data_IF_143220168616
#
_entry.id   IF_143220168616
#
_cell.length_a   1.000
_cell.length_b   1.000
_cell.length_c   1.000
_cell.angle_alpha   90.00
_cell.angle_beta   90.00
_cell.angle_gamma   90.00
#
_symmetry.space_group_name_H-M   'P 1'
#
loop_
_entity.id
_entity.type
_entity.pdbx_description
1 polymer ?
#
# COMPACT_ATOMS: atom_id res chain seq x y z
N UNK A 1 10.69 -34.87 -11.19
CA UNK A 1 11.99 -35.71 -11.99
C UNK A 1 13.20 -34.88 -11.69
N UNK A 2 13.52 -33.85 -11.10
CA UNK A 2 14.82 -33.25 -10.31
C UNK A 2 15.22 -33.90 -8.41
N UNK A 3 13.79 -34.78 -7.91
CA UNK A 3 14.10 -34.36 -6.79
C UNK A 3 14.24 -33.63 -5.65
N UNK A 4 13.88 -32.42 -6.03
CA UNK A 4 13.78 -30.94 -5.13
C UNK A 4 12.66 -31.06 -5.07
N UNK A 5 12.35 -30.56 -3.08
CA UNK A 5 11.51 -30.21 -2.96
C UNK A 5 10.67 -29.16 -3.89
N UNK A 6 8.97 -28.97 -3.51
CA UNK A 6 8.24 -27.77 -4.10
C UNK A 6 8.00 -26.80 -2.88
N UNK A 7 7.62 -25.44 -3.71
CA UNK A 7 7.21 -24.61 -2.29
C UNK A 7 6.57 -23.32 -2.76
N UNK A 8 5.02 -23.83 -2.47
CA UNK A 8 4.02 -22.73 -3.33
C UNK A 8 4.22 -21.31 -1.77
N UNK A 9 4.18 -20.12 -2.67
CA UNK A 9 4.73 -19.36 -2.71
C UNK A 9 3.21 -17.87 -2.89
N UNK A 10 2.67 -17.60 -1.46
CA UNK A 10 1.69 -16.54 -1.25
C UNK A 10 2.36 -15.21 -2.01
N UNK A 11 1.76 -14.57 -3.42
CA UNK A 11 2.44 -13.52 -3.90
C UNK A 11 3.17 -12.27 -2.89
N UNK A 12 1.81 -12.10 -2.20
CA UNK A 12 1.62 -10.91 -0.75
C UNK A 12 3.18 -11.32 0.09
N UNK A 13 2.90 -12.87 0.42
CA UNK A 13 4.11 -12.97 1.16
C UNK A 13 5.64 -12.39 0.82
N UNK A 14 5.74 -12.68 -0.77
CA UNK A 14 6.82 -12.39 -1.10
C UNK A 14 6.90 -10.98 -0.70
N UNK A 15 6.08 -9.73 -1.10
CA UNK A 15 6.44 -8.38 -0.92
C UNK A 15 6.81 -8.01 0.44
N UNK A 16 5.52 -8.82 1.09
CA UNK A 16 5.97 -8.46 2.99
C UNK A 16 7.55 -9.32 3.17
N UNK A 17 7.76 -10.47 3.09
CA UNK A 17 9.32 -10.64 3.24
C UNK A 17 10.39 -9.71 2.56
N UNK A 18 10.17 -9.03 1.29
CA UNK A 18 11.17 -8.15 0.40
C UNK A 18 12.40 -7.71 1.67
N UNK A 19 11.54 -6.99 2.62
CA UNK A 19 12.30 -6.13 3.97
C UNK A 19 13.75 -7.38 4.36
N UNK A 20 13.13 -7.88 4.59
CA UNK A 20 13.83 -9.33 5.12
C UNK A 20 15.03 -9.53 4.07
N UNK A 21 15.23 -9.83 2.59
CA UNK A 21 15.98 -10.10 1.73
C UNK A 21 17.03 -8.55 1.62
N UNK A 22 16.68 -7.72 1.50
CA UNK A 22 17.12 -6.21 1.26
C UNK A 22 17.84 -5.70 2.93
N UNK A 23 17.45 -5.69 4.09
CA UNK A 23 18.01 -5.73 5.44
C UNK A 23 18.29 -6.27 6.38
N UNK A 24 17.87 -7.50 6.38
CA UNK A 24 18.13 -8.76 7.16
C UNK A 24 16.91 -8.50 8.26
N UNK A 25 15.57 -7.78 8.25
CA UNK A 25 14.58 -7.59 9.03
C UNK A 25 14.59 -8.85 10.38
N UNK A 26 15.27 -8.77 11.44
CA UNK A 26 14.40 -9.81 12.41
C UNK A 26 13.24 -9.54 12.85
N UNK A 27 12.08 -10.56 12.57
CA UNK A 27 10.50 -10.44 13.42
C UNK A 27 10.26 -10.37 14.84
N UNK A 28 9.51 -9.72 15.29
CA UNK A 28 8.26 -9.16 14.52
C UNK A 28 8.32 -7.75 13.77
N UNK A 29 7.78 -7.38 12.54
CA UNK A 29 7.44 -6.48 12.27
C UNK A 29 6.59 -6.14 11.55
N UNK A 30 5.72 -4.70 11.78
CA UNK A 30 4.69 -3.77 10.98
C UNK A 30 5.56 -3.66 9.17
N UNK A 31 4.33 -4.11 8.18
CA UNK A 31 4.20 -3.65 7.02
C UNK A 31 3.38 -3.15 6.38
N UNK A 32 3.57 -1.92 5.97
CA UNK A 32 2.46 -1.37 5.06
C UNK A 32 2.50 -1.77 3.74
N UNK A 33 1.93 -2.58 3.17
CA UNK A 33 1.87 -2.63 1.50
C UNK A 33 0.92 -1.87 1.00
N UNK A 34 2.08 -1.05 0.13
CA UNK A 34 1.26 -0.25 -0.80
C UNK A 34 1.48 -0.16 -2.08
N UNK A 35 0.82 -1.24 -2.70
CA UNK A 35 1.17 -1.39 -4.25
C UNK A 35 -0.15 -0.49 -5.21
N UNK A 36 0.57 -0.99 -6.63
CA UNK A 36 -1.20 -0.50 -7.53
C UNK A 36 -2.29 -1.13 -7.41
N UNK A 37 -2.14 -2.36 -6.80
CA UNK A 37 -3.73 -3.41 -6.37
C UNK A 37 -4.24 -3.83 -5.03
N UNK A 38 -3.09 -3.76 -4.22
CA UNK A 38 -2.82 -3.86 -2.64
C UNK A 38 -2.78 -2.55 -1.69
N UNK A 39 -3.25 -2.34 -1.03
CA UNK A 39 -2.93 -1.93 0.65
C UNK A 39 -3.98 -2.45 1.85
N UNK A 40 -2.98 -2.57 2.83
CA UNK A 40 -2.45 -3.50 4.02
C UNK A 40 -1.59 -3.30 4.79
N UNK A 41 -2.06 -2.92 5.95
CA UNK A 41 -1.34 -3.46 7.24
C UNK A 41 -0.90 -4.55 7.36
N UNK A 42 -0.14 -5.36 8.24
CA UNK A 42 0.53 -6.48 8.68
C UNK A 42 1.79 -6.46 9.30
N UNK A 43 1.29 -7.02 10.59
CA UNK A 43 2.11 -7.53 11.68
C UNK A 43 2.48 -9.04 10.90
N UNK A 44 3.93 -9.33 10.98
CA UNK A 44 4.74 -10.31 10.08
C UNK A 44 5.67 -10.70 11.20
N UNK A 45 4.57 -11.66 11.73
CA UNK A 45 5.68 -12.44 13.00
C UNK A 45 6.20 -13.87 12.60
N UNK A 46 6.45 -14.15 10.86
CA UNK A 46 7.25 -15.14 10.30
C UNK A 46 6.98 -15.01 8.97
N UNK A 47 7.41 -16.32 8.41
CA UNK A 47 7.65 -16.82 7.14
C UNK A 47 6.13 -16.73 6.25
N UNK A 48 5.47 -17.52 7.42
CA UNK A 48 4.11 -18.17 7.27
C UNK A 48 2.92 -17.67 8.34
N UNK A 49 3.90 -16.35 8.84
CA UNK A 49 2.69 -16.07 10.04
C UNK A 49 2.25 -14.55 10.06
N UNK A 50 1.25 -14.13 9.43
CA UNK A 50 0.91 -12.88 9.29
C UNK A 50 -0.55 -12.54 9.82
N UNK A 51 -0.84 -11.64 10.12
CA UNK A 51 -1.76 -11.17 11.06
C UNK A 51 -2.21 -9.54 10.40
N UNK A 52 -3.42 -9.17 9.76
CA UNK A 52 -3.75 -8.22 8.82
C UNK A 52 -4.70 -7.12 10.22
N UNK A 53 -3.83 -6.22 10.25
CA UNK A 53 -4.38 -5.23 10.59
C UNK A 53 -5.84 -4.02 10.38
N UNK A 54 -5.31 -4.07 9.45
CA UNK A 54 -6.66 -3.42 7.95
C UNK A 54 -6.05 -3.20 6.95
N UNK A 55 -6.73 -2.82 5.69
CA UNK A 55 -6.68 -2.85 4.82
C UNK A 55 -7.39 -1.95 3.50
N UNK A 56 -7.12 -1.63 2.23
CA UNK A 56 -8.12 -1.16 1.57
C UNK A 56 -9.49 -2.06 1.42
N UNK A 57 -10.83 -1.23 1.10
CA UNK A 57 -11.86 -2.04 1.09
C UNK A 57 -12.64 -1.62 -0.10
N UNK A 58 -11.79 -0.49 -0.66
CA UNK A 58 -12.22 -0.36 -2.14
C UNK A 58 -11.06 -0.04 -3.25
N UNK A 59 -10.44 0.77 -3.54
CA UNK A 59 -9.39 1.07 -4.54
C UNK A 59 -8.13 1.04 -3.45
N UNK A 60 -6.91 0.71 -4.18
CA UNK A 60 -5.56 0.83 -3.95
C UNK A 60 -5.09 2.20 -3.59
N UNK A 61 -4.58 2.75 -2.69
CA UNK A 61 -3.85 3.82 -2.97
C UNK A 61 -3.13 4.08 -4.27
N UNK A 62 -2.22 3.65 -5.07
CA UNK A 62 -1.35 3.41 -6.18
C UNK A 62 -2.40 3.43 -7.63
N UNK A 63 -4.04 2.74 -7.81
CA UNK A 63 -5.04 2.65 -8.44
C UNK A 63 -5.34 4.18 -8.11
N UNK A 64 -5.64 4.44 -6.91
CA UNK A 64 -6.32 6.13 -7.29
C UNK A 64 -4.99 7.17 -7.21
N UNK A 65 -3.98 7.38 -7.23
CA UNK A 65 -3.00 7.87 -8.18
C UNK A 65 -2.82 7.77 -9.90
N UNK A 66 -3.15 6.97 -10.24
CA UNK A 66 -3.01 6.14 -11.58
C UNK A 66 -4.18 7.24 -12.09
N UNK A 67 -5.87 6.62 -11.53
CA UNK A 67 -6.88 7.53 -12.32
C UNK A 67 -6.51 8.60 -11.83
N UNK A 68 -6.58 9.73 -11.02
CA UNK A 68 -6.29 11.03 -10.77
C UNK A 68 -5.41 11.52 -12.14
N UNK A 69 -4.00 10.72 -12.21
CA UNK A 69 -3.08 11.12 -13.38
C UNK A 69 -4.27 11.36 -14.66
N UNK A 70 -4.73 10.28 -15.12
CA UNK A 70 -5.27 10.18 -16.36
C UNK A 70 -6.55 10.96 -16.25
N UNK A 71 -7.14 11.46 -15.32
CA UNK A 71 -8.44 12.32 -15.32
C UNK A 71 -8.07 13.92 -15.01
N UNK A 72 -6.30 14.15 -14.86
CA UNK A 72 -6.10 15.78 -14.87
C UNK A 72 -5.16 15.45 -16.26
N UNK A 73 -5.64 14.26 -16.96
CA UNK A 73 -4.38 14.36 -18.40
C UNK A 73 -2.98 14.43 -18.39
N UNK A 74 -2.34 14.00 -17.20
CA UNK A 74 -0.72 14.43 -16.72
C UNK A 74 -0.13 13.02 -17.42
N UNK A 75 1.01 13.78 -17.86
CA UNK A 75 2.22 13.18 -18.84
C UNK A 75 3.12 12.44 -18.14
N UNK A 76 3.02 13.02 -16.82
CA UNK A 76 4.32 12.29 -15.91
C UNK A 76 3.09 12.02 -14.40
N UNK A 77 4.11 11.24 -13.47
CA UNK A 77 3.10 11.12 -12.11
C UNK A 77 2.81 12.37 -11.34
N UNK A 78 1.17 12.02 -10.68
CA UNK A 78 0.97 12.97 -10.01
C UNK A 78 1.68 13.91 -8.48
N UNK A 79 3.07 13.05 -8.27
CA UNK A 79 3.68 13.11 -7.00
C UNK A 79 4.47 14.73 -7.81
N UNK A 80 4.98 14.52 -9.47
CA UNK A 80 5.63 15.61 -9.54
C UNK A 80 5.13 16.91 -10.03
N UNK A 81 3.57 16.64 -10.73
CA UNK A 81 3.03 17.87 -10.82
C UNK A 81 2.41 18.29 -9.31
N UNK A 82 2.06 18.09 -8.24
CA UNK A 82 1.86 18.11 -7.07
C UNK A 82 3.04 18.77 -5.98
N UNK A 83 4.16 18.64 -6.71
CA UNK A 83 5.30 19.80 -6.26
C UNK A 83 5.09 21.04 -5.97
N UNK A 84 4.11 21.73 -7.42
CA UNK A 84 4.25 22.95 -7.48
C UNK A 84 2.57 23.72 -6.79
N UNK A 85 2.01 22.91 -6.25
CA UNK A 85 0.62 22.74 -5.79
C UNK A 85 0.67 23.52 -4.40
N UNK A 86 -0.27 24.21 -4.07
CA UNK A 86 -0.91 24.50 -2.62
C UNK A 86 -2.06 23.05 -2.42
N UNK A 87 -1.46 22.56 -1.13
CA UNK A 87 -2.15 21.62 -0.92
C UNK A 87 -3.62 21.68 0.20
N UNK A 88 -3.69 23.61 0.39
CA UNK A 88 -4.63 24.00 0.61
C UNK A 88 -5.57 24.07 0.28
N UNK A 89 -5.74 24.44 -0.88
CA UNK A 89 -7.03 25.31 -2.32
C UNK A 89 -8.04 24.53 -2.03
N UNK A 90 -7.76 22.86 -1.95
CA UNK A 90 -9.08 21.84 -2.23
C UNK A 90 -9.02 20.83 -1.40
N UNK A 91 -10.02 21.58 -0.28
CA UNK A 91 -10.39 20.46 0.69
C UNK A 91 -10.59 18.70 0.40
N UNK A 92 -10.23 18.63 0.10
CA UNK A 92 -10.27 16.68 -0.20
C UNK A 92 -10.75 16.21 0.97
N UNK A 93 -11.63 14.55 1.15
CA UNK A 93 -12.07 14.26 2.54
C UNK A 93 -10.87 13.27 2.48
N UNK A 94 -10.93 13.29 3.78
CA UNK A 94 -9.70 11.82 4.13
C UNK A 94 -10.57 10.53 4.82
N UNK A 95 -10.89 9.72 3.92
CA UNK A 95 -11.74 8.36 4.19
C UNK A 95 -11.77 7.49 5.38
N UNK A 96 -12.84 7.38 6.24
CA UNK A 96 -12.07 6.63 7.33
C UNK A 96 -11.39 7.37 8.26
N UNK A 97 -10.95 8.23 8.45
CA UNK A 97 -10.11 9.24 9.54
C UNK A 97 -11.08 8.97 11.13
N UNK A 98 -12.42 8.61 10.75
CA UNK A 98 -13.56 9.11 11.90
C UNK A 98 -13.53 7.81 12.18
N UNK A 99 -13.27 6.56 11.67
CA UNK A 99 -13.44 5.13 11.62
C UNK A 99 -12.56 4.63 12.81
N UNK A 100 -12.45 4.03 13.75
CA UNK A 100 -12.00 2.66 14.33
C UNK A 100 -10.90 1.77 13.23
N UNK A 101 -9.81 1.32 13.93
CA UNK A 101 -8.97 0.81 13.42
C UNK A 101 -8.34 1.37 12.31
N UNK A 102 -7.48 0.29 11.44
CA UNK A 102 -6.70 0.57 10.21
C UNK A 102 -7.32 0.61 8.88
N UNK A 103 -8.38 0.15 8.57
CA UNK A 103 -8.89 0.08 7.56
C UNK A 103 -8.64 1.35 6.51
N UNK A 104 -8.99 1.03 5.01
CA UNK A 104 -8.70 2.42 4.01
C UNK A 104 -9.27 2.00 3.38
N UNK A 105 -9.91 3.65 2.64
CA UNK A 105 -10.88 3.75 1.07
C UNK A 105 -10.28 5.09 0.50
N UNK A 106 -9.89 4.68 -0.84
CA UNK A 106 -9.75 5.96 -1.50
C UNK A 106 -10.53 6.12 -2.58
N UNK A 107 -11.71 5.35 -3.12
CA UNK A 107 -12.59 5.40 -4.16
C UNK A 107 -13.28 6.76 -4.34
N UNK A 108 -13.62 7.38 -2.76
CA UNK A 108 -13.94 8.44 -2.52
C UNK A 108 -13.53 9.54 -3.36
N UNK A 109 -11.93 9.62 -2.58
CA UNK A 109 -11.45 10.78 -3.16
C UNK A 109 -11.67 10.91 -4.70
N UNK A 110 -11.28 9.75 -5.73
CA UNK A 110 -11.37 9.84 -7.28
C UNK A 110 -12.75 11.01 -7.58
N UNK A 111 -13.85 10.57 -6.54
CA UNK A 111 -15.03 11.45 -7.31
C UNK A 111 -14.89 12.64 -6.47
N UNK A 112 -14.25 13.35 -5.43
CA UNK A 112 -14.32 14.37 -4.76
C UNK A 112 -13.41 15.26 -6.06
N UNK A 113 -11.84 14.82 -6.22
CA UNK A 113 -11.37 15.14 -7.56
C UNK A 113 -11.80 15.82 -8.53
N UNK A 114 -12.89 14.66 -9.34
CA UNK A 114 -13.56 14.70 -10.57
C UNK A 114 -14.33 16.04 -10.28
N UNK A 115 -15.06 15.99 -8.73
CA UNK A 115 -16.26 17.29 -8.71
C UNK A 115 -15.33 18.53 -8.54
N UNK A 116 -14.21 18.55 -7.93
CA UNK A 116 -13.11 19.80 -7.93
C UNK A 116 -13.21 20.43 -9.25
N UNK A 117 -12.45 19.53 -10.29
CA UNK A 117 -11.76 19.29 -11.45
C UNK A 117 -12.96 19.95 -11.92
N UNK A 118 -14.05 19.30 -12.17
CA UNK A 118 -15.42 19.83 -13.40
C UNK A 118 -15.84 21.41 -12.87
N UNK A 119 -15.81 21.77 -11.63
CA UNK A 119 -16.02 22.89 -10.84
C UNK A 119 -15.18 23.92 -11.10
N UNK A 120 -14.00 23.48 -11.65
CA UNK A 120 -12.57 24.73 -12.12
C UNK A 120 -13.09 24.96 -13.63
N UNK A 121 -13.39 23.80 -14.05
CA UNK A 121 -13.34 23.61 -15.19
C UNK A 121 -14.67 24.71 -16.16
N UNK A 122 -15.90 24.56 -15.44
CA UNK A 122 -17.20 25.51 -15.83
C UNK A 122 -17.12 26.66 -15.38
N UNK A 123 -16.12 26.97 -14.45
CA UNK A 123 -16.06 28.29 -14.06
C UNK A 123 -15.27 28.93 -14.88
N UNK A 124 -13.95 28.51 -15.55
CA UNK A 124 -12.64 29.24 -15.97
C UNK A 124 -13.04 28.72 -17.43
N UNK A 125 -13.66 27.57 -17.86
CA UNK A 125 -14.02 27.03 -19.11
C UNK A 125 -12.61 26.18 -19.40
N UNK A 126 -11.29 25.70 -18.36
CA UNK A 126 -10.12 24.52 -18.67
C UNK A 126 -9.56 25.01 -17.34
N UNK A 127 -8.61 23.72 -17.29
CA UNK A 127 -7.21 23.77 -16.33
C UNK A 127 -6.25 24.28 -16.85
N UNK A 128 -5.66 25.44 -16.15
CA UNK A 128 -4.20 25.93 -16.18
C UNK A 128 -3.46 24.66 -15.14
N UNK A 129 -1.99 25.21 -15.63
CA UNK A 129 -1.59 24.35 -15.30
C UNK A 129 -1.20 24.19 -13.56
N UNK A 130 -1.47 25.65 -12.90
CA UNK A 130 -1.41 25.82 -11.21
C UNK A 130 -2.74 25.05 -10.88
N UNK A 131 -3.80 25.28 -11.54
CA UNK A 131 -5.26 24.14 -10.91
C UNK A 131 -4.92 22.80 -10.82
N UNK A 132 -3.94 22.42 -11.78
CA UNK A 132 -3.40 21.09 -12.05
C UNK A 132 -2.82 20.70 -10.88
N UNK A 133 -1.76 21.40 -10.26
CA UNK A 133 -0.71 21.26 -9.51
C UNK A 133 -1.82 21.29 -8.10
N UNK A 134 -2.59 22.23 -7.97
CA UNK A 134 -3.05 22.37 -6.86
C UNK A 134 -3.86 21.35 -6.51
N UNK A 135 -5.08 20.38 -7.63
CA UNK A 135 -5.88 19.40 -7.36
C UNK A 135 -4.82 18.04 -6.87
N UNK A 136 -3.57 17.70 -7.53
CA UNK A 136 -2.76 17.25 -7.53
C UNK A 136 -2.15 17.06 -6.04
N UNK A 137 -1.93 18.31 -6.16
CA UNK A 137 -0.90 18.80 -4.31
C UNK A 137 -2.42 18.07 -3.17
N UNK A 138 -3.49 18.26 -3.27
CA UNK A 138 -4.57 18.60 -2.20
C UNK A 138 -4.52 16.74 -2.11
N UNK A 139 -4.89 16.07 -3.25
CA UNK A 139 -5.22 14.63 -3.13
C UNK A 139 -3.92 13.84 -2.86
N UNK A 140 -2.52 14.26 -3.08
CA UNK A 140 -1.69 13.36 -2.33
C UNK A 140 -1.52 14.22 -1.20
N UNK A 141 -2.20 15.31 -0.08
CA UNK A 141 -1.96 15.42 1.07
C UNK A 141 -3.04 14.48 1.37
N UNK A 142 -4.04 14.02 0.99
CA UNK A 142 -5.50 13.93 1.60
C UNK A 142 -4.74 12.23 1.89
N UNK A 143 -4.29 11.67 0.71
CA UNK A 143 -3.33 10.41 0.89
C UNK A 143 -2.88 10.20 1.83
N UNK A 144 -2.07 11.01 2.13
CA UNK A 144 -0.61 11.27 3.15
C UNK A 144 -1.40 10.93 4.50
N UNK A 145 -2.38 12.24 4.47
CA UNK A 145 -2.90 12.18 6.16
C UNK A 145 -3.50 10.72 6.09
N UNK A 146 -4.42 10.50 5.61
CA UNK A 146 -4.99 9.24 5.64
C UNK A 146 -4.01 8.06 6.03
N UNK A 147 -3.35 7.19 5.13
CA UNK A 147 -2.25 6.74 5.11
C UNK A 147 -1.09 6.82 6.68
N UNK A 148 -0.76 8.14 6.77
CA UNK A 148 -0.10 8.26 8.19
C UNK A 148 -0.64 8.34 9.51
N UNK A 149 -2.55 8.62 9.20
CA UNK A 149 -2.82 8.41 11.04
C UNK A 149 -3.30 6.59 10.83
N UNK A 150 -3.86 6.40 9.96
CA UNK A 150 -3.74 4.56 10.28
C UNK A 150 -2.29 3.62 10.16
N UNK A 151 -1.45 4.24 9.99
CA UNK A 151 0.06 3.69 10.18
C UNK A 151 0.01 3.86 11.92
N UNK A 152 -0.42 4.90 12.60
CA UNK A 152 -0.11 5.29 13.30
C UNK A 152 -0.79 4.27 14.04
N UNK A 153 -1.87 4.01 13.96
CA UNK A 153 -2.66 3.45 14.51
C UNK A 153 -2.43 2.18 14.77
N UNK A 154 -2.28 1.43 13.80
CA UNK A 154 -1.30 0.26 13.16
C UNK A 154 0.11 0.30 14.61
N UNK A 155 0.46 0.98 14.39
CA UNK A 155 1.97 0.77 15.11
C UNK A 155 1.68 0.97 16.51
N UNK A 156 0.39 1.53 17.17
CA UNK A 156 0.17 1.52 18.45
C UNK A 156 -0.65 -0.30 18.85
N UNK A 157 -0.96 -1.05 17.90
CA UNK A 157 -1.46 -1.58 17.91
C UNK A 157 -0.21 -3.36 18.20
N UNK A 158 0.57 -2.22 17.71
CA UNK A 158 2.19 -3.32 17.35
C UNK A 158 3.17 -3.05 18.51
N UNK A 159 3.31 -2.73 19.59
CA UNK A 159 4.53 -2.34 20.58
C UNK A 159 5.61 -3.13 20.51
N UNK A 160 5.80 -4.53 20.22
CA UNK A 160 6.81 -5.30 20.47
C UNK A 160 7.58 -5.63 18.81
N UNK A 161 7.59 -4.63 18.12
CA UNK A 161 8.04 -4.55 16.74
C UNK A 161 9.13 -3.84 16.64
N UNK A 162 9.83 -4.73 16.20
CA UNK A 162 11.33 -4.11 15.84
C UNK A 162 11.94 -3.40 14.74
N UNK A 163 10.71 -3.08 14.06
CA UNK A 163 10.51 -2.35 12.68
C UNK A 163 9.34 -1.72 11.71
N UNK A 164 9.31 -0.14 11.53
CA UNK A 164 8.05 -0.57 10.66
C UNK A 164 9.02 -0.27 8.96
N UNK A 165 8.26 -1.10 8.48
CA UNK A 165 8.46 -1.14 6.88
C UNK A 165 7.57 -1.38 6.02
N UNK A 166 7.64 -0.49 4.98
CA UNK A 166 7.08 0.16 3.82
C UNK A 166 7.50 -0.49 2.58
N UNK A 167 6.31 -1.47 1.56
CA UNK A 167 6.92 -1.81 0.12
C UNK A 167 5.36 -1.61 -0.35
N UNK A 168 6.08 -1.49 -1.72
CA UNK A 168 5.40 -1.28 -2.96
C UNK A 168 5.09 0.02 -4.00
N UNK A 169 4.36 -0.01 -4.70
CA UNK A 169 5.26 1.30 -6.06
C UNK A 169 4.68 3.00 -5.16
N UNK A 170 3.91 2.65 -4.03
CA UNK A 170 3.45 4.02 -3.57
C UNK A 170 4.46 4.71 -2.52
N UNK A 171 5.69 3.50 -2.30
CA UNK A 171 6.45 3.72 -1.23
C UNK A 171 7.79 4.52 -1.78
N UNK A 172 7.75 4.83 -3.17
CA UNK A 172 8.41 6.01 -4.18
C UNK A 172 7.97 6.98 -3.62
N UNK A 173 6.75 7.65 -3.74
CA UNK A 173 6.34 8.62 -2.97
C UNK A 173 7.34 9.68 -2.31
N UNK A 174 8.24 10.26 -2.05
CA UNK A 174 8.90 11.12 -1.08
C UNK A 174 8.31 11.75 -0.04
N UNK A 175 7.01 12.12 -0.54
CA UNK A 175 6.38 13.10 0.23
C UNK A 175 5.93 11.88 1.48
N UNK A 176 5.38 10.80 0.98
CA UNK A 176 4.33 9.61 1.61
C UNK A 176 5.47 9.05 2.47
N UNK A 177 6.78 9.14 2.15
CA UNK A 177 7.80 7.95 2.63
C UNK A 177 8.63 8.98 3.86
N UNK A 178 8.54 10.40 3.79
CA UNK A 178 9.00 11.12 4.43
C UNK A 178 8.05 11.50 5.91
N UNK A 179 6.81 11.47 5.85
CA UNK A 179 5.59 11.19 6.84
C UNK A 179 5.72 10.25 7.46
N UNK A 180 5.57 8.98 7.03
CA UNK A 180 5.98 7.20 7.68
C UNK A 180 7.58 7.33 8.29
N UNK A 181 8.27 7.81 7.77
CA UNK A 181 9.39 7.87 8.35
C UNK A 181 9.61 8.43 9.53
N UNK A 182 9.22 9.63 9.58
CA UNK A 182 8.78 10.71 10.65
C UNK A 182 7.98 10.47 11.30
N UNK A 183 6.93 9.21 11.17
CA UNK A 183 5.55 8.68 12.24
C UNK A 183 6.80 7.43 12.67
N UNK A 184 7.29 6.74 12.36
CA UNK A 184 8.60 6.10 13.24
C UNK A 184 9.29 6.20 14.08
N UNK A 185 9.62 7.46 14.01
CA UNK A 185 10.21 7.72 15.68
C UNK A 185 11.63 7.58 15.47
N UNK A 186 11.71 6.60 16.41
CA UNK A 186 13.05 6.04 16.66
C UNK A 186 13.04 4.82 16.47
N UNK A 187 11.84 3.99 16.35
CA UNK A 187 11.84 2.90 15.58
C UNK A 187 12.55 2.72 13.87
N UNK A 188 13.55 1.75 13.93
CA UNK A 188 14.12 1.77 12.55
C UNK A 188 12.60 1.64 11.60
N UNK A 189 12.80 2.48 10.07
CA UNK A 189 12.40 2.31 8.97
C UNK A 189 12.61 2.18 7.93
N UNK A 190 11.78 0.88 7.12
CA UNK A 190 12.59 0.25 5.85
C UNK A 190 11.18 0.23 4.53
N UNK A 191 12.07 0.99 4.00
CA UNK A 191 11.72 0.92 2.28
C UNK A 191 12.60 0.32 1.35
N UNK A 192 12.45 -0.81 1.08
CA UNK A 192 13.38 -1.64 0.23
C UNK A 192 13.31 -0.98 -1.22
N UNK A 193 14.63 -1.11 -2.14
CA UNK A 193 14.71 -0.22 -3.53
C UNK A 193 13.54 -0.42 -4.06
N UNK A 194 13.34 0.58 -4.85
CA UNK A 194 12.05 0.73 -5.64
C UNK A 194 11.90 -0.32 -6.42
N UNK A 195 13.51 -1.04 -7.04
CA UNK A 195 13.22 -2.14 -7.92
C UNK A 195 13.07 -3.25 -7.71
N UNK A 196 12.85 -3.66 -6.34
CA UNK A 196 12.46 -5.05 -5.25
C UNK A 196 11.23 -4.23 -5.01
N UNK A 197 10.36 -3.03 -4.63
CA UNK A 197 9.09 -2.56 -4.32
C UNK A 197 8.31 -3.68 -5.20
N UNK A 198 8.21 -3.99 -6.76
CA UNK A 198 7.27 -4.23 -7.85
C UNK A 198 7.01 -5.14 -8.30
N UNK A 199 6.84 -6.31 -8.42
CA UNK A 199 6.40 -7.74 -9.10
C UNK A 199 7.92 -8.07 -9.19
N UNK A 200 8.47 -9.11 -9.13
CA UNK A 200 9.99 -9.27 -9.25
C UNK A 200 10.46 -10.77 -8.86
N UNK A 201 11.14 -11.58 -9.77
CA UNK A 201 11.70 -13.23 -9.05
C UNK A 201 12.10 -12.78 -7.44
N UNK A 202 12.75 -12.41 -7.57
CA UNK A 202 13.90 -12.31 -6.00
C UNK A 202 13.07 -12.02 -4.69
N UNK A 203 11.83 -11.31 -4.60
CA UNK A 203 10.69 -11.61 -3.35
C UNK A 203 10.19 -12.94 -3.26
N UNK A 204 9.88 -14.01 -4.84
CA UNK A 204 9.19 -15.03 -4.93
C UNK A 204 10.43 -16.33 -4.13
N UNK A 205 11.45 -15.99 -5.06
CA UNK A 205 12.33 -17.13 -4.15
C UNK A 205 13.09 -16.78 -3.44
N UNK A 206 13.08 -15.73 -2.26
CA UNK A 206 13.43 -15.34 -0.97
C UNK A 206 12.06 -15.81 0.11
N UNK A 207 11.02 -15.58 -0.44
CA UNK A 207 9.93 -15.64 0.46
C UNK A 207 9.54 -17.81 0.33
N UNK A 208 9.74 -18.44 -0.92
CA UNK A 208 9.86 -19.94 -0.26
C UNK A 208 11.38 -20.52 0.33
N UNK A 209 12.29 -19.37 0.20
CA UNK A 209 13.58 -19.75 0.97
C UNK A 209 13.66 -20.02 2.59
N UNK A 210 12.66 -18.83 2.61
CA UNK A 210 11.99 -18.52 4.04
C UNK A 210 10.79 -19.51 4.54
N UNK A 211 9.94 -19.82 3.93
CA UNK A 211 9.27 -21.01 4.36
C UNK A 211 10.24 -22.58 4.31
N UNK A 212 11.05 -22.45 3.46
CA UNK A 212 11.75 -23.34 3.19
C UNK A 212 12.89 -23.58 4.58
N UNK A 213 13.05 -22.77 5.08
CA UNK A 213 13.88 -22.75 6.22
C UNK A 213 12.96 -23.02 7.49
N UNK A 214 11.75 -23.01 7.46
CA UNK A 214 11.39 -22.91 8.60
C UNK A 214 10.47 -24.29 8.24
N UNK A 215 10.68 -25.34 7.65
CA UNK A 215 10.39 -26.51 7.35
C UNK A 215 8.91 -26.47 6.20
N UNK A 216 8.47 -26.02 5.42
CA UNK A 216 7.66 -26.12 4.85
C UNK A 216 7.95 -26.56 3.52
N UNK A 217 7.72 -27.61 3.07
CA UNK A 217 7.52 -28.03 1.71
C UNK A 217 6.26 -28.42 1.38
N UNK A 218 5.42 -28.29 0.08
CA UNK A 218 4.60 -28.51 -0.75
C UNK A 218 5.00 -30.10 -1.23
N UNK A 219 3.64 -30.99 -1.55
CA UNK A 219 3.88 -31.90 -2.82
C UNK A 219 3.04 -31.36 -3.67
N UNK A 220 3.18 -32.30 -5.12
CA UNK A 220 2.79 -32.24 -6.11
C UNK A 220 1.24 -32.02 -6.35
N UNK A 221 0.64 -32.40 -5.69
CA UNK A 221 -1.12 -31.56 -5.15
C UNK A 221 -1.04 -30.51 -5.08
N UNK A 222 -0.16 -29.76 -5.07
CA UNK A 222 -0.35 -28.14 -4.86
C UNK A 222 -1.22 -27.31 -5.98
N UNK A 223 -2.46 -26.30 -5.46
CA UNK A 223 -2.87 -25.89 -6.84
C UNK A 223 -3.34 -24.64 -6.17
N UNK A 224 -3.00 -23.50 -7.97
CA UNK A 224 -2.74 -22.19 -7.78
C UNK A 224 -4.29 -21.73 -6.86
N UNK A 225 -4.26 -20.73 -6.11
CA UNK A 225 -5.12 -19.83 -5.66
C UNK A 225 -4.83 -19.02 -6.05
N UNK A 226 -5.99 -17.91 -6.71
CA UNK A 226 -6.16 -16.81 -7.50
C UNK A 226 -6.49 -15.66 -6.14
N UNK A 227 -7.03 -16.72 -4.94
CA UNK A 227 -7.22 -15.46 -3.70
C UNK A 227 -6.57 -16.64 -2.73
N UNK A 228 -5.95 -16.09 -2.28
CA UNK A 228 -4.72 -16.69 -0.92
C UNK A 228 -4.59 -15.53 0.16
N UNK A 229 -5.40 -15.35 1.26
CA UNK A 229 -4.82 -14.13 1.85
C UNK A 229 -3.85 -14.86 2.72
N UNK A 230 -2.95 -14.18 3.25
CA UNK A 230 -1.73 -14.06 4.06
C UNK A 230 -2.61 -14.71 5.72
N UNK A 231 -3.58 -13.86 5.82
CA UNK A 231 -4.49 -14.01 7.39
C UNK A 231 -5.72 -14.49 7.32
N UNK A 232 -5.33 -15.93 7.25
CA UNK A 232 -6.79 -17.08 7.04
C UNK A 232 -7.64 -17.02 8.16
N UNK A 233 -7.56 -16.06 9.31
CA UNK A 233 -7.92 -15.68 9.78
C UNK A 233 -9.06 -14.57 10.76
N UNK A 234 -8.50 -13.26 9.95
CA UNK A 234 -9.24 -12.05 9.09
C UNK A 234 -10.31 -12.02 8.52
N UNK A 235 -11.62 -11.53 9.33
CA UNK A 235 -12.71 -11.64 8.28
C UNK A 235 -12.40 -10.74 6.59
N UNK A 236 -12.99 -11.03 5.85
CA UNK A 236 -12.75 -11.04 4.70
C UNK A 236 -12.87 -8.98 4.60
N UNK A 237 -12.09 -8.28 3.71
CA UNK A 237 -12.09 -7.08 3.71
C UNK A 237 -14.06 -6.44 2.79
N UNK A 238 -14.51 -6.08 2.95
CA UNK A 238 -16.06 -6.12 2.48
C UNK A 238 -16.07 -4.92 1.71
N UNK A 239 -15.39 -5.10 0.38
CA UNK A 239 -15.14 -4.00 -0.72
C UNK A 239 -17.14 -3.76 -1.25
N UNK A 240 -17.32 -2.97 -1.37
CA UNK A 240 -18.53 -2.37 -2.24
C UNK A 240 -18.96 -2.59 -3.57
N UNK A 241 -17.87 -2.87 -3.79
CA UNK A 241 -17.60 -3.02 -5.45
C UNK A 241 -17.87 -4.83 -6.02
N UNK A 242 -18.46 -4.58 -7.65
CA UNK A 242 -18.95 -5.81 -8.11
C UNK A 242 -17.77 -6.82 -8.44
N UNK A 243 -16.73 -6.91 -7.76
CA UNK A 243 -15.33 -7.87 -7.69
C UNK A 243 -15.30 -8.69 -6.72
N UNK A 244 -16.72 -8.72 -5.36
CA UNK A 244 -16.24 -9.51 -4.12
C UNK A 244 -15.36 -9.06 -3.39
N UNK A 245 -15.30 -9.85 -2.10
CA UNK A 245 -14.58 -9.33 -0.99
C UNK A 245 -12.71 -9.63 -1.46
N UNK A 246 -12.61 -8.63 -0.96
CA UNK A 246 -10.54 -8.66 -1.44
C UNK A 246 -10.16 -9.73 -0.48
N UNK A 247 -8.94 -10.22 -0.59
CA UNK A 247 -8.37 -11.15 -0.14
C UNK A 247 -7.13 -10.03 1.16
#
# INVERSE_FOLDING_TARGET
ATGKPLIGVNHLAGHALTPRLTDGLAFPYLMLLVSGGHCQFLRVDGADAFTRLGGTIDDAPGEAFDKTAKLLGLPQPVQAEAEAGDPARFAFPRPLLDRPGCDLSFSGLKTALMRARDAVVADKGGLTRQDRADLCAGFQAAVADVLTEKSRRALARCPDITCFAVAGGVAANTVLRGQLMALAGDLPFVAPPLALCTDNAAMIAWAGLERFRAGHVDDLTLTARSRWPLDTHAPALIGSGKRGAKA
#
